data_IF_668163980463
#
_entry.id   IF_668163980463
#
_cell.length_a   1.000
_cell.length_b   1.000
_cell.length_c   1.000
_cell.angle_alpha   90.00
_cell.angle_beta   90.00
_cell.angle_gamma   90.00
#
_symmetry.space_group_name_H-M   'P 1'
#
loop_
_entity.id
_entity.type
_entity.pdbx_description
1 polymer ?
#
# COMPACT_ATOMS: atom_id res chain seq x y z
N UNK A 1 -14.66 -13.66 -1.48
CA UNK A 1 -13.26 -14.05 -1.39
C UNK A 1 -12.42 -14.33 -2.67
N UNK A 2 -11.85 -13.45 -3.50
CA UNK A 2 -10.92 -13.27 -5.53
C UNK A 2 -10.16 -14.34 -5.09
N UNK A 3 -10.15 -15.12 -6.16
CA UNK A 3 -9.33 -15.93 -6.15
C UNK A 3 -8.17 -15.28 -7.46
N UNK A 4 -7.02 -15.60 -7.08
CA UNK A 4 -5.88 -14.83 -7.43
C UNK A 4 -4.69 -15.65 -7.47
N UNK A 5 -3.33 -15.58 -8.37
CA UNK A 5 -2.28 -16.52 -8.38
C UNK A 5 -1.06 -14.99 -8.67
N UNK A 6 -0.04 -16.02 -8.18
CA UNK A 6 1.04 -15.34 -8.82
C UNK A 6 2.54 -16.17 -8.90
N UNK A 7 3.67 -15.57 -9.55
CA UNK A 7 4.49 -16.21 -10.24
C UNK A 7 5.17 -16.69 -9.45
N UNK A 8 6.26 -17.75 -9.54
CA UNK A 8 6.97 -18.68 -8.80
C UNK A 8 8.22 -18.68 -9.39
N UNK A 9 9.59 -18.05 -9.32
CA UNK A 9 10.92 -18.74 -10.32
C UNK A 9 11.02 -20.20 -9.84
N UNK A 10 11.74 -20.74 -11.02
CA UNK A 10 11.68 -22.19 -11.08
C UNK A 10 12.78 -23.05 -9.64
N UNK A 11 13.64 -22.01 -8.99
CA UNK A 11 13.78 -22.28 -7.33
C UNK A 11 12.91 -22.28 -6.32
N UNK A 12 12.01 -21.58 -6.33
CA UNK A 12 11.04 -21.21 -5.14
C UNK A 12 11.12 -20.18 -4.31
N UNK A 13 12.64 -19.48 -5.09
CA UNK A 13 12.57 -18.37 -3.47
C UNK A 13 11.76 -17.06 -3.86
N UNK A 14 11.96 -16.98 -5.17
CA UNK A 14 11.14 -15.36 -5.84
C UNK A 14 9.95 -15.64 -6.26
N UNK A 15 8.89 -14.83 -6.03
CA UNK A 15 7.89 -14.05 -5.74
C UNK A 15 7.19 -12.89 -6.63
N UNK A 16 6.74 -13.81 -8.09
CA UNK A 16 6.58 -12.26 -8.95
C UNK A 16 5.17 -12.26 -8.76
N UNK A 17 4.58 -11.01 -7.98
CA UNK A 17 3.28 -9.98 -7.84
C UNK A 17 2.89 -9.00 -8.48
N UNK A 18 1.47 -9.45 -9.93
CA UNK A 18 0.97 -8.47 -10.35
C UNK A 18 -0.19 -7.90 -9.25
N UNK A 19 -0.36 -6.52 -8.17
CA UNK A 19 -0.68 -5.85 -7.41
C UNK A 19 -2.33 -5.88 -7.98
N UNK A 20 -2.28 -5.81 -9.48
CA UNK A 20 -3.56 -5.38 -10.05
C UNK A 20 -4.93 -6.72 -9.80
N UNK A 21 -4.07 -7.67 -10.08
CA UNK A 21 -4.50 -9.26 -9.93
C UNK A 21 -5.63 -9.46 -8.70
N UNK A 22 -5.22 -8.51 -7.91
CA UNK A 22 -5.98 -8.51 -6.38
C UNK A 22 -6.57 -7.27 -5.65
N UNK A 23 -5.85 -6.29 -6.18
CA UNK A 23 -6.05 -4.73 -5.58
C UNK A 23 -6.25 -3.99 -6.50
N UNK A 24 -6.65 -4.31 -7.80
CA UNK A 24 -6.68 -3.64 -9.26
C UNK A 24 -8.28 -2.80 -9.65
N UNK A 25 -8.12 -1.92 -10.47
CA UNK A 25 -9.27 -0.84 -11.17
C UNK A 25 -10.31 -1.82 -11.52
N UNK A 26 -9.60 -2.89 -12.79
CA UNK A 26 -10.44 -3.98 -13.21
C UNK A 26 -11.43 -4.91 -12.44
N UNK A 27 -11.07 -4.87 -11.38
CA UNK A 27 -12.06 -5.78 -9.90
C UNK A 27 -13.18 -5.07 -9.52
N UNK A 28 -13.19 -3.42 -9.87
CA UNK A 28 -14.22 -2.47 -9.46
C UNK A 28 -15.36 -2.45 -10.01
N UNK A 29 -16.12 -2.43 -10.11
CA UNK A 29 -16.88 -1.73 -11.07
C UNK A 29 -17.02 -0.34 -10.74
N UNK A 30 -17.36 0.52 -11.80
CA UNK A 30 -16.70 1.94 -11.66
C UNK A 30 -17.73 3.23 -10.58
N UNK A 31 -18.84 2.16 -10.61
CA UNK A 31 -19.56 2.91 -9.40
C UNK A 31 -19.39 2.63 -8.24
N UNK A 32 -18.88 1.64 -7.88
CA UNK A 32 -18.08 1.21 -6.74
C UNK A 32 -16.62 1.59 -6.15
N UNK A 33 -16.21 2.48 -7.15
CA UNK A 33 -14.77 2.70 -7.32
C UNK A 33 -14.86 4.06 -6.13
N UNK A 34 -14.01 3.52 -5.02
CA UNK A 34 -13.90 4.50 -3.90
C UNK A 34 -12.17 4.41 -3.36
N UNK A 35 -11.48 5.16 -3.47
CA UNK A 35 -9.94 4.57 -3.02
C UNK A 35 -10.24 5.27 -1.48
N UNK A 36 -10.90 5.88 -0.81
CA UNK A 36 -11.19 5.95 0.69
C UNK A 36 -11.21 4.61 1.42
N UNK A 37 -12.27 3.72 0.88
CA UNK A 37 -12.54 2.67 0.83
C UNK A 37 -11.57 1.16 0.56
N UNK A 38 -11.63 1.15 -0.61
CA UNK A 38 -10.14 0.08 -1.52
C UNK A 38 -8.84 0.05 -0.41
N UNK A 39 -8.32 -1.09 -0.58
CA UNK A 39 -7.55 -1.42 0.40
C UNK A 39 -6.21 -2.13 0.33
N UNK A 40 -4.72 -2.23 -0.21
CA UNK A 40 -3.94 -3.39 -0.54
C UNK A 40 -4.08 -4.43 0.13
N UNK A 41 -4.59 -4.66 1.24
CA UNK A 41 -4.75 -6.15 2.08
C UNK A 41 -4.82 -7.18 1.26
N UNK A 42 -5.42 -7.53 0.16
CA UNK A 42 -5.14 -8.54 -0.49
C UNK A 42 -3.74 -8.92 -1.36
N UNK A 43 -3.25 -7.79 -1.95
CA UNK A 43 -1.57 -8.04 -1.91
C UNK A 43 -0.83 -8.24 -1.01
N UNK A 44 -0.85 -7.88 0.46
CA UNK A 44 -0.36 -8.10 1.23
C UNK A 44 -0.58 -9.73 1.64
N UNK A 45 -1.74 -10.17 1.62
CA UNK A 45 -2.11 -11.76 1.62
C UNK A 45 -1.43 -12.70 0.55
N UNK A 46 -1.18 -12.15 -0.33
CA UNK A 46 -0.20 -12.62 -1.72
C UNK A 46 1.45 -13.12 -1.32
N UNK A 47 1.70 -11.64 -0.40
CA UNK A 47 2.94 -11.66 0.30
C UNK A 47 2.77 -12.78 1.20
N UNK A 48 1.95 -12.57 2.25
CA UNK A 48 2.32 -13.58 3.00
C UNK A 48 2.15 -14.88 2.44
N UNK A 49 1.30 -15.47 1.96
CA UNK A 49 1.50 -16.92 1.27
C UNK A 49 2.54 -17.38 0.72
N UNK A 50 3.42 -15.95 0.36
CA UNK A 50 4.72 -16.66 -0.89
C UNK A 50 5.74 -17.09 0.82
N UNK A 51 5.82 -15.55 1.42
CA UNK A 51 6.61 -15.70 2.49
C UNK A 51 6.82 -17.00 3.08
N UNK A 52 5.15 -17.84 3.38
CA UNK A 52 5.19 -18.94 4.06
C UNK A 52 5.19 -20.22 3.13
N UNK A 53 5.66 -20.03 2.25
CA UNK A 53 6.28 -21.35 1.08
C UNK A 53 7.67 -20.76 0.95
N UNK A 54 8.14 -20.09 1.98
CA UNK A 54 9.50 -20.11 1.53
C UNK A 54 10.35 -18.91 0.80
N UNK A 55 9.13 -18.58 -0.10
CA UNK A 55 10.38 -16.99 -0.94
C UNK A 55 10.91 -16.03 0.13
N UNK A 56 11.76 -15.48 -0.17
CA UNK A 56 12.68 -13.80 0.36
C UNK A 56 12.70 -13.04 -0.55
N UNK A 57 12.64 -13.15 -2.16
CA UNK A 57 13.02 -11.89 -3.00
C UNK A 57 11.37 -12.25 -3.72
N UNK A 58 10.98 -10.91 -3.40
CA UNK A 58 9.79 -9.98 -4.43
C UNK A 58 10.27 -9.72 -5.44
N UNK A 59 8.82 -9.26 -6.44
CA UNK A 59 9.26 -8.46 -7.41
C UNK A 59 7.58 -8.13 -7.44
N UNK A 60 7.59 -7.25 -7.42
CA UNK A 60 5.84 -6.83 -7.30
C UNK A 60 5.82 -5.32 -8.40
N UNK A 61 4.77 -5.69 -9.40
CA UNK A 61 4.24 -4.84 -10.14
C UNK A 61 3.02 -4.16 -9.75
N UNK A 62 3.54 -2.68 -9.40
CA UNK A 62 2.47 -1.48 -9.08
C UNK A 62 1.21 -1.17 -9.37
N UNK A 63 1.30 -1.20 -10.86
CA UNK A 63 0.28 -0.77 -11.57
C UNK A 63 -0.78 -0.85 -12.12
N UNK A 64 -1.79 -0.38 -12.29
CA UNK A 64 -3.44 -0.57 -12.33
C UNK A 64 -4.29 -0.14 -10.91
N UNK A 65 -3.46 -0.07 -10.03
CA UNK A 65 -4.09 0.43 -8.42
C UNK A 65 -5.33 0.58 -8.54
N UNK A 66 -6.25 -0.12 -8.05
CA UNK A 66 -7.74 0.46 -7.05
C UNK A 66 -8.10 1.63 -6.04
N UNK A 67 -6.57 1.29 -5.20
CA UNK A 67 -6.21 1.49 -3.66
C UNK A 67 -5.13 3.24 -3.63
N UNK A 68 -5.92 4.23 -2.61
CA UNK A 68 -5.05 5.10 -2.19
C UNK A 68 -4.64 4.79 -0.50
N UNK A 69 -4.57 3.43 0.08
CA UNK A 69 -4.18 3.59 1.33
C UNK A 69 -2.40 3.60 1.60
N UNK A 70 -1.68 3.86 0.80
CA UNK A 70 -0.52 3.97 0.65
C UNK A 70 0.54 2.82 1.24
N UNK A 71 0.17 1.73 1.02
CA UNK A 71 0.41 0.25 0.86
C UNK A 71 0.00 -0.13 2.66
N UNK A 72 -1.00 0.56 3.25
CA UNK A 72 -1.57 0.34 4.78
C UNK A 72 -2.19 -0.70 4.85
N UNK A 73 -2.85 -1.59 4.11
CA UNK A 73 -3.47 -2.49 3.59
C UNK A 73 -2.70 -3.84 3.73
N UNK A 74 -1.86 -3.64 2.86
CA UNK A 74 -0.42 -4.95 2.45
C UNK A 74 0.01 -4.81 3.85
N UNK A 75 0.77 -3.70 4.53
CA UNK A 75 1.22 -3.81 5.64
C UNK A 75 0.32 -4.75 6.96
N UNK A 76 -0.99 -4.31 6.99
CA UNK A 76 -1.70 -5.29 7.95
C UNK A 76 -1.77 -6.45 7.22
N UNK A 77 -1.89 -7.12 6.44
CA UNK A 77 -2.13 -8.18 6.09
C UNK A 77 -0.47 -9.05 6.73
N UNK A 78 0.73 -8.25 6.56
CA UNK A 78 1.95 -8.60 7.10
C UNK A 78 2.08 -8.55 8.72
N UNK A 79 0.85 -8.21 9.31
CA UNK A 79 1.13 -7.97 11.04
C UNK A 79 1.23 -6.60 11.23
N UNK A 80 1.11 -5.64 10.83
CA UNK A 80 1.21 -4.39 11.06
C UNK A 80 0.18 -3.85 12.08
N UNK A 81 0.18 -3.28 12.71
CA UNK A 81 -0.87 -2.35 13.07
C UNK A 81 -0.81 -0.93 13.40
N UNK A 82 -1.93 -0.81 12.78
CA UNK A 82 -2.21 1.45 12.40
C UNK A 82 -2.90 1.79 13.99
N UNK A 83 -2.63 2.66 14.69
CA UNK A 83 -3.37 2.45 15.85
C UNK A 83 -3.75 3.90 15.55
N UNK A 84 -4.65 4.62 16.35
CA UNK A 84 -5.12 6.10 16.77
C UNK A 84 -4.43 6.72 18.09
N UNK A 85 -4.95 8.33 17.93
CA UNK A 85 -3.96 8.52 19.26
C UNK A 85 -4.31 8.13 20.79
N UNK A 86 -5.89 7.30 20.35
CA UNK A 86 -6.27 6.78 21.61
C UNK A 86 -5.51 5.22 22.13
N UNK A 87 -4.70 4.69 21.03
CA UNK A 87 -4.06 3.52 20.78
C UNK A 87 -5.01 2.18 20.28
N UNK A 88 -6.57 2.74 19.54
CA UNK A 88 -7.24 1.53 18.79
C UNK A 88 -6.89 1.17 17.46
N UNK A 89 -6.78 0.27 17.10
CA UNK A 89 -6.39 -0.67 16.25
C UNK A 89 -7.55 0.01 14.84
N UNK A 90 -6.98 0.83 14.20
CA UNK A 90 -7.49 1.26 12.71
C UNK A 90 -8.01 0.13 11.87
N UNK A 91 -9.22 0.44 10.80
CA UNK A 91 -9.55 -0.55 9.60
C UNK A 91 -8.62 -0.76 8.25
N UNK A 92 -9.84 -0.30 7.59
CA UNK A 92 -8.82 -0.20 6.59
C UNK A 92 -9.19 0.80 5.27
N UNK A 93 -8.46 1.06 3.85
CA UNK A 93 -8.55 2.03 2.76
C UNK A 93 -8.11 3.36 3.42
N UNK A 94 -7.95 4.07 2.21
CA UNK A 94 -7.48 5.29 2.33
C UNK A 94 -7.56 6.61 3.50
N UNK A 95 -9.43 5.97 4.12
CA UNK A 95 -9.71 7.17 5.06
C UNK A 95 -9.13 7.19 6.06
N UNK A 96 -8.12 5.94 6.24
CA UNK A 96 -7.27 5.89 7.63
C UNK A 96 -5.97 6.44 8.24
N UNK A 97 -5.91 6.99 6.58
CA UNK A 97 -4.43 7.38 7.13
C UNK A 97 -4.44 8.87 7.89
N UNK A 98 -5.49 9.58 7.93
CA UNK A 98 -5.67 10.74 8.65
C UNK A 98 -5.32 10.83 10.44
N UNK A 99 -6.06 9.38 10.88
CA UNK A 99 -5.99 8.84 11.85
C UNK A 99 -4.92 8.18 12.93
N UNK A 100 -3.70 7.86 11.42
CA UNK A 100 -2.77 7.30 12.27
C UNK A 100 -1.84 7.94 12.97
N UNK A 101 -1.32 7.46 14.13
CA UNK A 101 -1.00 8.49 15.20
C UNK A 101 0.14 7.53 15.63
N UNK A 102 0.35 6.11 15.37
CA UNK A 102 1.36 4.86 15.84
C UNK A 102 1.18 3.85 14.98
N UNK A 103 2.65 3.62 14.81
CA UNK A 103 2.65 1.68 13.72
C UNK A 103 3.14 0.90 14.91
N UNK A 104 2.35 -0.33 15.64
CA UNK A 104 2.74 -1.00 16.17
C UNK A 104 3.46 -2.17 15.03
N UNK A 105 4.85 -3.05 15.18
CA UNK A 105 5.58 -3.66 14.57
C UNK A 105 5.31 -5.42 15.19
N UNK A 106 5.12 -4.83 16.70
CA UNK A 106 5.25 -6.37 17.62
C UNK A 106 4.83 -7.69 16.80
N UNK A 107 4.17 -7.56 16.14
CA UNK A 107 3.22 -8.63 15.24
C UNK A 107 3.56 -8.91 13.72
N UNK A 108 4.88 -8.03 12.95
CA UNK A 108 5.30 -8.46 11.68
C UNK A 108 5.47 -9.89 11.50
N UNK A 109 5.03 -10.51 10.27
CA UNK A 109 5.91 -11.71 10.01
C UNK A 109 7.20 -12.08 10.24
N UNK A 110 7.73 -12.23 10.61
CA UNK A 110 9.33 -12.76 10.84
C UNK A 110 10.01 -12.51 9.88
N UNK A 111 9.94 -13.86 8.77
CA UNK A 111 10.54 -13.67 7.58
C UNK A 111 10.83 -12.32 6.55
N UNK A 112 10.33 -10.88 7.07
CA UNK A 112 10.01 -9.70 6.31
C UNK A 112 11.43 -9.33 6.88
N UNK A 113 12.22 -9.83 7.91
CA UNK A 113 12.83 -9.15 8.23
C UNK A 113 14.57 -9.76 7.19
N UNK A 114 14.56 -10.67 6.54
CA UNK A 114 15.10 -11.21 5.33
C UNK A 114 14.62 -11.10 3.92
N UNK A 115 13.75 -10.49 3.89
CA UNK A 115 13.32 -9.94 2.76
C UNK A 115 13.33 -9.52 1.85
N UNK A 116 13.86 -9.43 0.43
CA UNK A 116 14.10 -7.81 -0.46
C UNK A 116 13.09 -8.21 -1.43
N UNK A 117 12.74 -7.13 -0.95
CA UNK A 117 11.60 -6.07 -2.28
C UNK A 117 11.79 -5.56 -3.62
N UNK A 118 11.51 -5.71 -5.01
CA UNK A 118 11.97 -5.49 -5.46
C UNK A 118 10.17 -4.71 -6.29
N UNK A 119 10.67 -3.08 -6.21
CA UNK A 119 9.23 -2.75 -7.05
C UNK A 119 9.04 -2.48 -8.91
N UNK A 120 8.63 -2.91 -9.18
CA UNK A 120 8.60 -2.48 -10.49
C UNK A 120 7.63 -1.09 -10.75
N UNK A 121 7.89 0.17 -11.72
CA UNK A 121 7.57 0.75 -11.12
C UNK A 121 8.04 2.31 -12.00
N UNK A 122 7.12 2.66 -13.21
CA UNK A 122 7.66 4.12 -14.16
C UNK A 122 7.30 5.15 -13.74
N UNK A 123 6.99 5.62 -12.56
CA UNK A 123 6.46 7.19 -12.32
C UNK A 123 7.18 6.89 -11.02
N UNK A 124 7.45 8.81 -11.33
CA UNK A 124 8.35 8.98 -10.26
C UNK A 124 7.38 10.17 -9.01
N UNK A 125 6.27 10.14 -9.21
CA UNK A 125 5.78 10.98 -8.62
C UNK A 125 5.81 10.97 -7.20
N UNK A 126 6.05 12.32 -5.98
CA UNK A 126 6.21 12.17 -4.74
C UNK A 126 5.02 11.86 -3.52
N UNK A 127 5.44 11.30 -2.69
CA UNK A 127 4.27 10.71 -2.26
C UNK A 127 2.92 11.39 -1.92
N UNK A 128 2.58 12.96 -1.76
CA UNK A 128 1.48 13.36 -1.56
C UNK A 128 1.92 15.01 -1.91
N UNK A 129 1.20 15.78 -2.24
CA UNK A 129 1.29 17.24 -2.83
C UNK A 129 0.57 17.52 -3.93
N UNK A 130 0.97 18.29 -5.07
CA UNK A 130 0.33 18.61 -6.32
C UNK A 130 0.41 17.75 -7.12
N UNK A 131 1.58 17.21 -7.37
CA UNK A 131 2.10 15.93 -8.20
C UNK A 131 2.30 15.19 -7.39
N UNK A 132 1.51 14.77 -6.32
CA UNK A 132 1.53 13.56 -5.40
C UNK A 132 0.49 12.66 -5.71
N UNK A 133 0.78 10.95 -5.02
CA UNK A 133 -0.43 10.25 -5.08
C UNK A 133 -1.92 10.43 -5.46
N UNK A 134 -2.25 11.24 -4.62
CA UNK A 134 -3.86 11.99 -4.39
C UNK A 134 -4.15 12.21 -6.00
N UNK A 135 -3.65 13.83 -5.87
CA UNK A 135 -3.97 14.74 -6.89
C UNK A 135 -3.81 14.00 -8.41
N UNK A 136 -2.43 13.25 -8.63
CA UNK A 136 -2.47 12.87 -9.98
C UNK A 136 -3.59 11.44 -10.16
N UNK A 137 -3.55 10.75 -9.47
CA UNK A 137 -3.83 9.08 -9.64
C UNK A 137 -5.45 9.01 -8.61
N UNK A 138 -6.06 9.71 -7.66
CA UNK A 138 -7.70 8.99 -6.94
C UNK A 138 -8.25 9.46 -8.02
N UNK A 139 -8.07 10.27 -8.57
CA UNK A 139 -9.97 10.62 -9.60
C UNK A 139 -10.09 9.63 -10.78
N UNK A 140 -9.30 8.97 -11.15
CA UNK A 140 -9.26 7.75 -11.80
C UNK A 140 -10.08 6.54 -11.09
N UNK A 141 -9.57 6.78 -10.28
CA UNK A 141 -9.81 5.35 -8.83
C UNK A 141 -11.57 5.79 -8.05
N UNK A 142 -12.29 6.97 -9.04
CA UNK A 142 -13.50 7.22 -8.08
C UNK A 142 -13.49 8.10 -6.98
N UNK A 143 -12.36 9.29 -7.05
CA UNK A 143 -12.15 10.23 -5.93
C UNK A 143 -12.76 11.56 -6.47
N UNK A 144 -13.61 11.90 -5.65
CA UNK A 144 -14.16 13.20 -6.36
C UNK A 144 -13.28 14.16 -5.55
N UNK A 145 -13.42 15.56 -5.73
CA UNK A 145 -12.07 16.66 -5.18
C UNK A 145 -12.49 16.65 -3.83
N UNK A 146 -13.03 16.51 -3.03
CA UNK A 146 -13.05 16.24 -1.42
C UNK A 146 -12.41 15.14 -1.33
N UNK A 147 -12.83 14.19 -1.05
CA UNK A 147 -11.78 13.13 -1.34
C UNK A 147 -10.18 13.01 -1.70
N UNK A 148 -9.88 14.03 -3.07
CA UNK A 148 -8.31 13.85 -3.45
C UNK A 148 -7.96 14.68 -2.52
N UNK A 149 -8.40 15.61 -2.02
CA UNK A 149 -7.56 16.32 -0.95
C UNK A 149 -7.98 16.28 0.84
N UNK A 150 -8.73 15.15 0.92
CA UNK A 150 -8.80 14.30 2.22
C UNK A 150 -7.33 13.03 2.07
N UNK A 151 -7.43 12.26 1.07
CA UNK A 151 -6.43 11.31 0.97
C UNK A 151 -4.88 12.35 0.80
N UNK A 152 -5.14 13.43 0.11
CA UNK A 152 -3.72 13.95 0.03
C UNK A 152 -3.32 14.50 1.93
N UNK A 153 -3.85 14.90 2.58
CA UNK A 153 -4.00 15.35 4.27
C UNK A 153 -3.59 14.33 4.78
N UNK A 154 -4.24 13.08 4.42
CA UNK A 154 -3.75 11.64 5.14
C UNK A 154 -2.77 11.19 4.91
N UNK A 155 -2.43 11.22 3.67
CA UNK A 155 -0.60 10.87 3.33
C UNK A 155 0.50 11.78 3.65
N UNK A 156 0.09 13.16 4.12
CA UNK A 156 1.43 14.22 4.51
C UNK A 156 0.92 14.00 5.96
N UNK A 157 0.13 13.25 7.23
CA UNK A 157 0.09 13.14 8.33
C UNK A 157 1.19 11.76 8.43
N UNK A 158 0.61 10.89 7.74
CA UNK A 158 1.15 9.52 7.62
C UNK A 158 2.83 9.35 6.96
N UNK A 159 3.20 10.68 6.83
CA UNK A 159 4.34 10.66 5.85
C UNK A 159 5.28 11.14 7.53
N UNK A 160 4.53 11.76 8.50
CA UNK A 160 4.97 12.43 9.72
C UNK A 160 5.48 11.41 10.75
N UNK A 161 4.32 10.34 10.42
CA UNK A 161 4.70 9.04 11.25
C UNK A 161 5.08 8.30 10.91
N UNK A 162 5.30 7.80 9.59
CA UNK A 162 6.53 7.11 9.14
C UNK A 162 7.90 7.25 9.42
N UNK A 163 8.03 8.99 9.08
CA UNK A 163 9.47 9.57 9.73
C UNK A 163 9.86 9.68 11.12
N UNK A 164 8.86 9.81 11.86
CA UNK A 164 9.15 9.57 13.33
C UNK A 164 8.99 8.00 14.26
N UNK A 165 8.66 6.87 13.27
CA UNK A 165 9.18 5.62 13.70
C UNK A 165 10.58 4.99 13.09
N UNK A 166 10.35 5.47 11.89
CA UNK A 166 11.03 4.85 11.13
C UNK A 166 13.08 5.71 10.64
N UNK A 167 12.87 6.58 11.06
CA UNK A 167 13.86 7.81 10.66
C UNK A 167 13.97 7.87 9.27
N UNK A 168 13.16 7.85 8.22
CA UNK A 168 13.67 7.72 6.82
C UNK A 168 12.01 9.02 6.05
N UNK A 169 12.44 9.73 5.59
CA UNK A 169 11.87 10.78 4.94
C UNK A 169 11.17 9.99 3.69
N UNK A 170 9.90 9.12 3.36
CA UNK A 170 9.58 9.67 2.23
C UNK A 170 9.01 10.37 1.10
N UNK A 171 8.85 11.63 1.67
CA UNK A 171 7.70 12.74 1.35
C UNK A 171 8.24 12.95 -0.43
N UNK A 172 9.40 12.95 -0.73
CA UNK A 172 10.39 13.23 -2.34
C UNK A 172 10.88 12.26 -2.37
N UNK A 173 10.89 11.00 -2.33
CA UNK A 173 11.43 9.63 -2.70
C UNK A 173 10.32 9.68 -3.94
N UNK A 174 11.61 9.10 -5.02
CA UNK A 174 11.01 9.29 -6.58
C UNK A 174 10.31 7.73 -6.50
N UNK A 175 8.81 8.09 -6.90
CA UNK A 175 8.06 6.99 -7.04
C UNK A 175 7.00 6.58 -5.77
N UNK A 176 7.31 7.54 -4.53
CA UNK A 176 6.68 6.96 -3.55
C UNK A 176 5.55 7.23 -3.59
N UNK A 177 4.28 8.00 -4.38
CA UNK A 177 3.59 8.07 -4.44
C UNK A 177 2.92 7.24 -5.83
N UNK A 178 3.22 6.53 -6.32
CA UNK A 178 3.16 5.39 -7.33
C UNK A 178 2.18 4.25 -6.26
N UNK A 179 0.88 3.85 -7.43
CA UNK A 179 -0.38 3.62 -6.59
C UNK A 179 -0.88 3.34 -5.37
N UNK A 180 -1.01 4.60 -5.23
CA UNK A 180 -2.05 5.25 -4.34
C UNK A 180 -1.26 5.38 -3.37
N UNK A 181 0.45 5.68 -3.13
CA UNK A 181 1.14 5.64 -2.08
C UNK A 181 1.80 3.85 -1.77
N UNK A 182 1.84 3.18 -2.47
CA UNK A 182 2.21 1.84 -2.07
C UNK A 182 4.09 1.85 -2.13
N UNK A 183 4.59 2.69 -3.61
CA UNK A 183 5.95 3.14 -3.34
C UNK A 183 6.49 3.38 -2.23
N UNK A 184 5.80 4.20 -1.18
CA UNK A 184 6.57 4.46 -0.53
C UNK A 184 6.39 4.16 1.27
N UNK A 185 5.71 3.07 0.83
CA UNK A 185 4.99 2.24 1.72
C UNK A 185 5.61 0.74 2.46
#
# INVERSE_FOLDING_TARGET
MAKTHYGLSGNGRTAIIEMAAISGLPLVPIEQRNPMLTTTFGTGELIRDALNKGCRNFIIGIGGSATNDAGLGMLQALGFRFLDKSGHTLGTGGQIMEAVANIDTSGIHPALRETHFMVACDVANPFYGPDGAAYIFAQQKGADSNMVQRLDEGMQSLAEVIKKTTGKDITNYPGAGAAGGMGGG
#
